data_IF_233202318090
#
_entry.id   IF_233202318090
#
_cell.length_a   1.000
_cell.length_b   1.000
_cell.length_c   1.000
_cell.angle_alpha   90.00
_cell.angle_beta   90.00
_cell.angle_gamma   90.00
#
_symmetry.space_group_name_H-M   'P 1'
#
loop_
_entity.id
_entity.type
_entity.pdbx_description
1 polymer ?
#
# COMPACT_ATOMS: atom_id res chain seq x y z
N UNK A 1 -0.20 -30.07 -1.49
CA UNK A 1 -0.76 -28.84 -1.48
C UNK A 1 -0.02 -28.18 -0.60
N UNK A 2 0.22 -26.63 -0.71
CA UNK A 2 0.75 -26.05 -0.34
C UNK A 2 0.29 -25.43 1.29
N UNK A 3 0.87 -26.04 1.98
CA UNK A 3 0.30 -25.84 3.76
C UNK A 3 0.23 -24.44 3.85
N UNK A 4 -0.95 -24.08 4.47
CA UNK A 4 -1.21 -22.70 4.56
C UNK A 4 -0.67 -22.27 5.90
N UNK A 5 0.30 -21.33 6.28
CA UNK A 5 1.08 -21.03 7.01
C UNK A 5 0.63 -19.27 7.48
N UNK A 6 -0.35 -18.83 8.22
CA UNK A 6 -1.01 -17.62 8.37
C UNK A 6 0.23 -16.43 8.82
N UNK A 7 1.61 -17.46 9.37
CA UNK A 7 2.67 -15.93 9.45
C UNK A 7 2.77 -15.72 8.12
N UNK A 8 3.21 -16.27 6.77
CA UNK A 8 3.85 -15.31 5.92
C UNK A 8 2.83 -14.75 5.06
N UNK A 9 1.14 -15.01 5.16
CA UNK A 9 0.38 -14.33 4.33
C UNK A 9 0.35 -12.56 5.70
N UNK A 10 0.56 -12.92 7.06
CA UNK A 10 0.49 -11.42 7.44
C UNK A 10 1.56 -10.81 7.05
N UNK A 11 3.27 -11.24 7.14
CA UNK A 11 4.00 -10.73 6.12
C UNK A 11 3.98 -9.85 5.02
N UNK A 12 3.36 -10.91 4.04
CA UNK A 12 2.93 -10.24 2.79
C UNK A 12 2.21 -8.77 2.99
N UNK A 13 1.23 -8.79 3.62
CA UNK A 13 -0.37 -7.45 4.26
C UNK A 13 1.00 -6.31 4.75
N UNK A 14 1.78 -6.90 5.54
CA UNK A 14 2.76 -5.64 6.03
C UNK A 14 4.09 -5.10 4.77
N UNK A 15 4.03 -6.39 4.25
CA UNK A 15 5.17 -5.21 3.12
C UNK A 15 4.68 -5.22 2.01
N UNK A 16 2.78 -5.43 1.99
CA UNK A 16 2.09 -4.40 0.75
C UNK A 16 2.02 -3.01 1.14
N UNK A 17 1.59 -2.82 2.23
CA UNK A 17 1.60 -1.61 3.12
C UNK A 17 2.76 -0.66 3.15
N UNK A 18 4.06 -1.25 3.49
CA UNK A 18 5.19 -0.95 3.46
C UNK A 18 5.54 -0.24 1.88
N UNK A 19 5.54 -1.55 1.22
CA UNK A 19 5.64 -1.02 0.09
C UNK A 19 4.90 0.26 -0.47
N UNK A 20 3.19 0.31 -0.06
CA UNK A 20 2.83 1.72 -0.58
C UNK A 20 3.17 2.82 -0.02
N UNK A 21 3.30 2.82 1.57
CA UNK A 21 3.90 4.26 1.88
C UNK A 21 5.04 4.03 1.15
N UNK A 22 6.03 3.01 1.07
CA UNK A 22 7.02 3.08 0.09
C UNK A 22 7.52 4.41 -0.88
N UNK A 23 6.43 3.79 -1.50
CA UNK A 23 6.31 4.27 -3.12
C UNK A 23 5.85 5.66 -3.44
N UNK A 24 4.63 6.19 -2.25
CA UNK A 24 3.66 7.50 -1.91
C UNK A 24 4.90 8.12 -2.00
N UNK A 25 5.94 7.96 -0.62
CA UNK A 25 7.05 8.96 -0.49
C UNK A 25 8.31 9.19 -1.50
N UNK A 26 8.70 8.03 -2.35
CA UNK A 26 9.89 8.11 -3.71
C UNK A 26 9.25 8.58 -4.54
N UNK A 27 8.22 8.41 -4.70
CA UNK A 27 7.15 9.41 -5.78
C UNK A 27 7.03 11.36 -5.28
N UNK A 28 6.56 11.59 -4.48
CA UNK A 28 6.43 12.78 -3.86
C UNK A 28 8.18 13.50 -3.57
N UNK A 29 9.37 12.56 -3.62
CA UNK A 29 10.79 13.38 -3.14
C UNK A 29 10.85 13.12 -4.94
N UNK A 30 10.79 12.20 -5.58
CA UNK A 30 10.77 12.49 -6.74
C UNK A 30 10.08 13.62 -7.67
N UNK A 31 8.99 13.96 -7.23
CA UNK A 31 8.14 14.80 -8.08
C UNK A 31 9.05 16.86 -7.45
N UNK A 32 9.41 16.60 -6.15
CA UNK A 32 10.10 17.82 -5.65
C UNK A 32 11.60 17.75 -5.99
N UNK A 33 12.02 16.59 -6.49
CA UNK A 33 13.27 16.96 -7.25
C UNK A 33 13.28 17.39 -8.70
N UNK A 34 12.77 16.60 -9.41
CA UNK A 34 12.13 17.33 -10.80
C UNK A 34 11.35 18.61 -10.92
N UNK A 35 10.93 18.77 -10.03
CA UNK A 35 10.32 19.76 -9.78
C UNK A 35 10.79 21.05 -9.77
N UNK A 36 11.18 21.15 -8.73
CA UNK A 36 12.84 22.31 -8.41
C UNK A 36 13.94 22.16 -9.32
N UNK A 37 13.99 21.22 -9.67
CA UNK A 37 15.32 21.23 -11.05
C UNK A 37 14.92 21.90 -13.01
N UNK A 38 13.48 21.44 -12.95
CA UNK A 38 12.69 21.98 -14.27
C UNK A 38 12.79 23.32 -13.99
N UNK A 39 12.65 24.00 -12.83
CA UNK A 39 12.03 25.18 -12.87
C UNK A 39 13.16 26.42 -12.22
N UNK A 40 14.30 25.43 -11.82
CA UNK A 40 15.41 26.04 -11.61
C UNK A 40 16.05 26.28 -13.21
N UNK A 41 16.10 25.40 -14.10
CA UNK A 41 16.65 25.59 -15.63
C UNK A 41 15.65 26.29 -16.00
N UNK A 42 14.63 26.50 -16.13
CA UNK A 42 13.80 27.55 -16.51
C UNK A 42 14.14 28.67 -16.44
N UNK A 43 14.60 28.81 -14.67
CA UNK A 43 14.33 30.40 -14.39
C UNK A 43 15.98 30.87 -14.51
N UNK A 44 16.75 30.07 -14.32
CA UNK A 44 18.26 30.21 -15.19
C UNK A 44 18.46 30.73 -16.62
N UNK A 45 17.78 30.27 -17.48
CA UNK A 45 17.07 30.81 -19.10
C UNK A 45 16.41 32.31 -18.82
N UNK A 46 15.27 32.23 -17.94
CA UNK A 46 14.60 33.29 -18.36
C UNK A 46 14.56 34.48 -17.37
N UNK A 47 14.93 34.20 -15.93
CA UNK A 47 14.92 35.15 -14.87
C UNK A 47 15.63 35.14 -13.75
N UNK A 48 17.02 34.88 -14.11
CA UNK A 48 18.10 34.68 -12.72
C UNK A 48 18.09 34.89 -11.69
N UNK A 49 17.01 36.17 -11.56
CA UNK A 49 16.92 36.52 -10.25
C UNK A 49 15.61 36.01 -8.99
N UNK A 50 15.06 35.23 -9.57
CA UNK A 50 13.84 34.56 -9.63
C UNK A 50 14.65 32.79 -9.55
N UNK A 51 15.34 32.45 -9.35
CA UNK A 51 15.98 31.07 -9.50
C UNK A 51 15.16 30.31 -7.86
N UNK A 52 15.66 31.14 -7.07
CA UNK A 52 15.48 30.74 -5.37
C UNK A 52 13.82 30.41 -5.50
N UNK A 53 13.53 31.33 -6.12
CA UNK A 53 11.68 31.61 -6.09
C UNK A 53 10.83 29.98 -6.89
N UNK A 54 11.55 30.70 -8.25
CA UNK A 54 11.17 29.21 -9.09
C UNK A 54 11.77 27.77 -8.48
N UNK A 55 12.54 27.58 -7.89
CA UNK A 55 13.23 26.34 -7.47
C UNK A 55 12.34 25.83 -6.16
N UNK A 56 11.59 26.84 -5.19
CA UNK A 56 10.49 26.51 -3.95
C UNK A 56 9.00 26.43 -5.26
N UNK A 57 8.80 27.25 -5.64
CA UNK A 57 7.67 26.73 -6.70
C UNK A 57 7.25 25.40 -7.25
N UNK A 58 8.64 25.11 -7.89
CA UNK A 58 8.78 23.71 -8.32
C UNK A 58 8.90 22.59 -8.11
N UNK A 59 9.21 23.00 -5.99
CA UNK A 59 8.92 22.29 -5.62
C UNK A 59 7.76 21.84 -4.84
N UNK A 60 7.01 22.55 -4.58
CA UNK A 60 5.95 23.47 -4.21
C UNK A 60 4.79 22.20 -5.13
N UNK A 61 4.99 22.36 -6.23
CA UNK A 61 4.05 21.86 -7.16
C UNK A 61 4.40 20.63 -7.79
N UNK A 62 5.61 20.33 -7.83
CA UNK A 62 5.95 19.16 -8.52
C UNK A 62 5.65 17.40 -7.38
N UNK A 63 6.19 18.10 -5.84
CA UNK A 63 5.66 16.95 -5.10
C UNK A 63 4.25 16.77 -4.78
N UNK A 64 3.28 17.51 -4.57
CA UNK A 64 2.13 16.81 -4.55
C UNK A 64 1.15 16.31 -5.66
N UNK A 65 2.12 16.72 -6.98
CA UNK A 65 1.31 16.10 -8.67
C UNK A 65 2.04 14.96 -8.35
N UNK A 66 2.97 14.22 -8.74
CA UNK A 66 3.69 13.36 -8.19
C UNK A 66 3.46 12.28 -6.84
N UNK A 67 3.11 12.79 -5.85
CA UNK A 67 1.91 12.21 -5.11
C UNK A 67 1.09 11.40 -5.38
N UNK A 68 0.24 12.55 -5.86
CA UNK A 68 -1.23 11.99 -6.62
C UNK A 68 -1.59 10.90 -7.61
N UNK A 69 -0.16 10.95 -8.63
CA UNK A 69 -0.07 9.75 -9.83
C UNK A 69 0.34 9.09 -8.83
N UNK A 70 1.17 8.81 -7.97
CA UNK A 70 1.25 7.59 -6.32
C UNK A 70 0.60 6.38 -5.92
N UNK A 71 -0.33 7.84 -5.81
CA UNK A 71 -1.20 7.21 -4.52
C UNK A 71 -2.41 6.42 -5.19
N UNK A 72 -2.75 6.37 -6.91
CA UNK A 72 -3.61 5.13 -7.20
C UNK A 72 -2.62 3.75 -6.90
N UNK A 73 -1.46 3.75 -7.24
CA UNK A 73 -0.82 2.68 -7.26
C UNK A 73 -1.04 2.03 -5.98
N UNK A 74 -0.74 2.23 -5.01
CA UNK A 74 -0.78 2.62 -3.51
C UNK A 74 -1.53 1.88 -2.52
N UNK A 75 -2.88 2.88 -3.53
CA UNK A 75 -4.34 2.49 -3.22
C UNK A 75 -4.57 1.21 -3.54
N UNK A 76 -4.12 0.36 -4.98
CA UNK A 76 -4.37 -0.76 -4.96
C UNK A 76 -3.45 -2.01 -4.27
N UNK A 77 -2.61 -1.48 -4.29
CA UNK A 77 -1.40 -2.67 -2.89
C UNK A 77 -2.56 -2.71 -2.00
N UNK A 78 -3.07 -1.44 -1.29
CA UNK A 78 -3.66 -1.69 0.44
C UNK A 78 -4.94 -2.35 -0.05
N UNK A 79 -5.89 -2.04 -1.01
CA UNK A 79 -6.65 -3.12 -1.77
C UNK A 79 -6.18 -4.95 -1.25
N UNK A 80 -5.46 -4.72 -2.40
CA UNK A 80 -5.05 -6.05 -2.35
C UNK A 80 -4.69 -6.86 -0.63
N UNK A 81 -3.76 -6.47 0.24
CA UNK A 81 -3.56 -6.45 1.05
C UNK A 81 -4.94 -6.55 2.21
N UNK A 82 -5.93 -6.16 2.02
CA UNK A 82 -7.44 -6.32 2.38
C UNK A 82 -8.22 -7.64 2.05
N UNK A 83 -7.93 -8.09 1.02
CA UNK A 83 -8.20 -8.73 0.08
C UNK A 83 -7.64 -10.38 0.56
N UNK A 84 -6.49 -10.31 0.96
CA UNK A 84 -6.22 -11.19 1.57
C UNK A 84 -5.80 -11.54 3.03
N UNK A 85 -6.52 -10.06 3.71
CA UNK A 85 -6.69 -10.34 5.14
C UNK A 85 -8.58 -10.84 5.35
N UNK A 86 -8.98 -10.45 4.38
CA UNK A 86 -10.48 -11.42 4.37
C UNK A 86 -10.33 -12.72 3.91
N UNK A 87 -9.23 -13.29 3.26
CA UNK A 87 -9.40 -14.27 2.39
C UNK A 87 -8.62 -15.05 3.93
N UNK A 88 -7.83 -14.86 4.50
CA UNK A 88 -7.56 -15.22 5.74
C UNK A 88 -8.23 -15.63 6.91
N UNK A 89 -9.43 -14.66 6.91
CA UNK A 89 -10.67 -14.98 8.12
C UNK A 89 -11.67 -15.64 7.73
N UNK A 90 -12.32 -15.81 6.32
CA UNK A 90 -12.81 -16.75 5.85
C UNK A 90 -11.86 -18.18 5.80
N UNK A 91 -11.13 -18.91 5.91
CA UNK A 91 -10.15 -19.45 5.98
C UNK A 91 -9.98 -20.01 7.61
N UNK A 92 -10.05 -19.04 8.35
CA UNK A 92 -9.89 -19.33 9.83
C UNK A 92 -11.66 -20.06 10.30
N UNK A 93 -12.33 -18.68 9.81
CA UNK A 93 -13.89 -19.16 10.31
C UNK A 93 -13.94 -20.76 9.24
N UNK A 94 -14.01 -20.96 8.51
CA UNK A 94 -14.49 -22.38 7.20
C UNK A 94 -13.36 -23.19 8.36
N UNK A 95 -12.11 -23.24 8.47
CA UNK A 95 -11.41 -24.42 9.39
C UNK A 95 -12.16 -24.36 10.92
N UNK A 96 -12.84 -23.42 11.64
CA UNK A 96 -13.27 -23.67 12.86
C UNK A 96 -14.61 -24.09 13.08
N UNK A 97 -15.54 -23.47 11.78
CA UNK A 97 -16.43 -24.02 11.52
C UNK A 97 -16.84 -25.74 11.26
N UNK A 98 -15.58 -25.79 10.73
CA UNK A 98 -15.80 -27.73 10.24
C UNK A 98 -15.31 -28.56 11.18
N UNK A 99 -14.32 -28.09 12.32
CA UNK A 99 -13.69 -28.99 13.60
C UNK A 99 -15.28 -28.64 14.41
N UNK A 100 -15.78 -27.42 14.33
CA UNK A 100 -17.24 -27.82 15.35
C UNK A 100 -18.08 -28.70 14.78
N UNK A 101 -18.42 -28.58 13.67
CA UNK A 101 -19.58 -29.55 12.91
C UNK A 101 -18.92 -31.27 12.82
N UNK A 102 -17.25 -31.16 13.04
CA UNK A 102 -17.14 -32.77 13.06
C UNK A 102 -17.15 -33.56 14.22
N UNK A 103 -16.89 -32.57 15.60
CA UNK A 103 -17.37 -32.40 16.85
C UNK A 103 -18.59 -33.00 17.15
N UNK A 104 -19.34 -32.61 16.21
CA UNK A 104 -21.28 -32.77 16.57
C UNK A 104 -21.56 -34.02 15.91
N UNK A 105 -20.72 -34.13 15.03
CA UNK A 105 -20.68 -35.45 14.04
C UNK A 105 -20.38 -36.68 14.70
N UNK A 106 -19.54 -37.09 15.32
CA UNK A 106 -18.57 -37.48 16.63
C UNK A 106 -19.31 -38.03 18.21
N UNK A 107 -19.82 -36.62 18.23
CA UNK A 107 -21.08 -37.30 19.25
C UNK A 107 -22.34 -37.00 19.16
N UNK A 108 -23.41 -37.52 18.13
CA UNK A 108 -24.55 -37.81 17.92
C UNK A 108 -25.35 -38.03 19.46
N UNK A 109 -26.11 -37.10 19.59
CA UNK A 109 -26.81 -36.75 20.99
C UNK A 109 -26.97 -37.98 21.58
N UNK A 110 -26.76 -38.70 22.54
CA UNK A 110 -27.15 -39.88 23.36
C UNK A 110 -28.32 -39.13 24.47
N UNK A 111 -29.89 -38.73 23.65
CA UNK A 111 -30.67 -37.98 24.72
C UNK A 111 -31.01 -38.79 24.44
N UNK A 112 -31.28 -39.74 25.17
CA UNK A 112 -32.64 -40.73 25.47
C UNK A 112 -33.62 -39.89 26.69
#
# INVERSE_FOLDING_TARGET
>A
MLQYDPATLTRTVEQLNAEARVLERTYALMGVFFGCLGAAVTARLVAPELLLAAALIGALMGGPLAYSMARSRAFTMRVQAQTLLVQMQIERNTRGGMDDALKLYEHPRSTG
#
